data_IF_322089293535
#
_entry.id   IF_322089293535
#
_cell.length_a   1.000
_cell.length_b   1.000
_cell.length_c   1.000
_cell.angle_alpha   90.00
_cell.angle_beta   90.00
_cell.angle_gamma   90.00
#
_symmetry.space_group_name_H-M   'P 1'
#
loop_
_entity.id
_entity.type
_entity.pdbx_description
1 polymer ?
#
# COMPACT_ATOMS: atom_id res chain seq x y z
N UNK A 1 3.15 -14.90 -5.93
CA UNK A 1 3.22 -13.23 -6.50
C UNK A 1 2.41 -13.12 -7.80
N UNK A 2 1.38 -12.04 -6.79
CA UNK A 2 0.57 -10.81 -7.84
C UNK A 2 1.48 -9.74 -8.10
N UNK A 3 0.76 -9.34 -8.84
CA UNK A 3 1.30 -7.51 -9.49
C UNK A 3 0.69 -6.76 -8.69
N UNK A 4 1.67 -5.51 -8.18
CA UNK A 4 1.01 -4.27 -7.90
C UNK A 4 0.03 -3.95 -8.76
N UNK A 5 -1.33 -3.07 -8.39
CA UNK A 5 -2.01 -2.44 -9.22
C UNK A 5 -2.05 -1.38 -9.09
N UNK A 6 -2.64 -0.56 -10.15
CA UNK A 6 -2.44 0.67 -10.53
C UNK A 6 -2.56 1.98 -9.25
N UNK A 7 -3.99 1.37 -8.43
CA UNK A 7 -3.60 2.07 -7.16
C UNK A 7 -2.98 1.81 -5.81
N UNK A 8 -2.70 0.68 -5.27
CA UNK A 8 -1.15 0.26 -4.74
C UNK A 8 0.33 1.07 -5.49
N UNK A 9 0.33 0.96 -6.53
CA UNK A 9 1.51 1.74 -6.93
C UNK A 9 1.43 3.34 -7.19
N UNK A 10 -0.15 3.71 -7.25
CA UNK A 10 0.16 5.51 -6.58
C UNK A 10 0.06 5.90 -5.69
N UNK A 11 -0.12 5.12 -4.22
CA UNK A 11 0.16 5.04 -2.87
C UNK A 11 1.65 4.72 -2.77
N UNK A 12 2.22 3.84 -3.50
CA UNK A 12 3.34 3.27 -3.09
C UNK A 12 4.02 5.00 -3.76
N UNK A 13 4.16 5.54 -4.76
CA UNK A 13 4.59 6.77 -5.33
C UNK A 13 4.44 8.06 -4.16
N UNK A 14 3.18 7.92 -3.78
CA UNK A 14 2.90 9.24 -2.46
C UNK A 14 4.28 8.91 -1.35
N UNK A 15 4.48 7.78 -0.96
CA UNK A 15 5.21 7.30 0.51
C UNK A 15 6.86 7.69 -0.04
N UNK A 16 6.76 7.32 -1.65
CA UNK A 16 8.27 7.99 -2.14
C UNK A 16 8.50 9.36 -2.18
N UNK A 17 7.28 10.35 -2.44
CA UNK A 17 7.84 11.79 -2.22
C UNK A 17 8.30 12.04 -0.96
N UNK A 18 7.89 11.14 0.19
CA UNK A 18 8.22 11.36 1.06
C UNK A 18 9.43 10.99 1.93
N UNK A 19 9.77 9.64 1.17
CA UNK A 19 11.13 8.85 1.37
C UNK A 19 11.84 8.88 0.14
N UNK A 20 12.13 9.54 -0.27
CA UNK A 20 12.74 8.98 -2.02
C UNK A 20 13.63 7.84 -2.33
N UNK A 21 14.92 7.73 -0.76
CA UNK A 21 15.46 6.39 -0.94
C UNK A 21 14.92 5.25 -1.78
N UNK A 22 13.20 4.83 -0.93
CA UNK A 22 12.40 3.90 -0.97
C UNK A 22 12.25 3.46 -2.32
N UNK A 23 12.75 4.55 -3.21
CA UNK A 23 12.51 4.51 -5.09
C UNK A 23 13.05 3.40 -5.51
N UNK A 24 14.39 3.17 -5.32
CA UNK A 24 14.98 1.60 -5.43
C UNK A 24 14.17 0.62 -5.18
N UNK A 25 13.30 0.43 -4.61
CA UNK A 25 13.11 -0.33 -3.86
C UNK A 25 11.86 -1.32 -4.73
N UNK A 26 11.14 -0.12 -5.50
CA UNK A 26 9.75 -0.48 -5.88
C UNK A 26 10.06 -2.14 -7.25
N UNK A 27 11.43 -1.94 -8.11
CA UNK A 27 11.49 -2.91 -9.10
C UNK A 27 11.34 -4.29 -8.23
N UNK A 28 11.50 -4.46 -7.09
CA UNK A 28 11.71 -5.56 -6.41
C UNK A 28 10.67 -6.18 -5.40
N UNK A 29 9.60 -4.80 -5.19
CA UNK A 29 8.46 -4.98 -4.38
C UNK A 29 7.95 -5.90 -5.27
N UNK A 30 7.05 -7.48 -4.73
CA UNK A 30 5.89 -7.92 -5.25
C UNK A 30 4.91 -8.15 -4.01
N UNK A 31 3.48 -8.02 -4.35
CA UNK A 31 2.59 -8.69 -3.53
C UNK A 31 2.43 -10.20 -3.46
N UNK A 32 3.31 -10.52 -2.27
CA UNK A 32 2.86 -11.65 -1.46
C UNK A 32 1.39 -11.91 -1.75
N UNK A 33 0.55 -11.54 -1.14
CA UNK A 33 -0.91 -12.08 -0.90
C UNK A 33 -1.53 -10.72 -0.58
N UNK A 34 -2.96 -10.69 -0.97
CA UNK A 34 -4.19 -9.80 -0.08
C UNK A 34 -5.16 -10.27 0.43
N UNK A 35 -5.21 -10.09 1.67
CA UNK A 35 -5.84 -10.56 2.51
C UNK A 35 -7.25 -9.95 3.01
N UNK A 36 -8.19 -10.05 2.42
CA UNK A 36 -9.35 -9.31 3.33
C UNK A 36 -9.46 -9.75 4.71
N UNK A 37 -9.53 -8.96 5.58
CA UNK A 37 -9.64 -8.83 7.16
C UNK A 37 -11.10 -8.09 7.76
N UNK A 38 -11.46 -8.63 8.86
CA UNK A 38 -12.41 -8.31 9.20
C UNK A 38 -12.70 -5.96 9.26
N UNK A 39 -11.28 -5.27 9.13
CA UNK A 39 -11.52 -4.21 8.86
C UNK A 39 -11.47 -3.92 7.62
N UNK A 40 -11.13 -4.44 6.54
CA UNK A 40 -10.81 -4.12 5.19
C UNK A 40 -9.45 -5.28 4.25
N UNK A 41 -8.57 -5.03 4.13
CA UNK A 41 -7.78 -5.49 3.62
C UNK A 41 -5.87 -5.01 3.73
N UNK A 42 -5.57 -6.19 3.66
CA UNK A 42 -3.68 -6.00 4.05
C UNK A 42 -3.24 -6.17 2.89
N UNK A 43 -2.30 -6.10 1.68
CA UNK A 43 -1.88 -6.01 0.76
C UNK A 43 -0.08 -5.82 1.34
N UNK A 44 0.03 -7.58 1.19
CA UNK A 44 1.66 -8.06 1.75
C UNK A 44 2.61 -7.98 0.78
N UNK A 45 3.46 -7.39 1.20
CA UNK A 45 4.69 -7.70 -0.10
C UNK A 45 5.77 -8.29 0.44
N UNK A 46 6.23 -8.92 -0.68
CA UNK A 46 7.36 -9.84 -0.55
C UNK A 46 8.55 -8.32 -1.56
N UNK A 47 9.89 -8.86 -1.22
CA UNK A 47 10.92 -8.53 -1.97
C UNK A 47 11.67 -9.49 -3.07
N UNK A 48 12.05 -9.30 -4.05
CA UNK A 48 12.44 -10.68 -4.79
C UNK A 48 14.01 -10.09 -5.50
N UNK A 49 14.61 -10.72 -5.46
CA UNK A 49 16.20 -11.04 -5.91
C UNK A 49 17.09 -9.17 -5.29
N UNK A 50 16.86 -9.53 -3.99
CA UNK A 50 17.25 -8.55 -3.46
C UNK A 50 19.08 -8.77 -2.24
N UNK A 51 19.51 -9.85 -3.18
CA UNK A 51 20.93 -10.35 -2.30
C UNK A 51 22.09 -9.11 -2.44
N UNK A 52 21.93 -8.31 -3.70
CA UNK A 52 23.07 -7.46 -3.70
C UNK A 52 22.65 -5.96 -4.67
N UNK A 53 21.40 -5.91 -4.36
CA UNK A 53 21.28 -4.23 -5.29
C UNK A 53 20.35 -3.12 -4.41
N UNK A 54 20.10 -3.53 -3.11
CA UNK A 54 19.42 -2.60 -2.23
C UNK A 54 20.07 -2.19 -1.08
N UNK A 55 19.62 -1.06 -0.57
CA UNK A 55 20.67 -0.85 0.51
C UNK A 55 19.30 -0.42 1.54
N UNK A 56 19.08 -0.88 2.49
CA UNK A 56 17.81 -0.97 3.40
C UNK A 56 18.33 0.22 4.30
N UNK A 57 17.77 1.61 4.57
CA UNK A 57 18.02 2.26 5.24
C UNK A 57 17.24 2.01 6.55
N UNK A 58 17.39 2.48 8.07
CA UNK A 58 16.97 2.29 9.21
C UNK A 58 16.24 2.98 9.13
N UNK A 59 14.95 2.78 8.33
CA UNK A 59 13.22 3.73 8.31
C UNK A 59 12.53 3.10 8.99
N UNK A 60 11.44 3.61 9.92
CA UNK A 60 10.50 2.92 10.83
C UNK A 60 9.38 4.20 10.38
N UNK A 61 8.39 3.73 9.92
CA UNK A 61 7.48 4.92 9.69
C UNK A 61 5.79 3.92 9.10
N UNK A 62 5.06 4.65 9.57
CA UNK A 62 3.60 4.35 9.17
C UNK A 62 3.36 5.60 8.79
N UNK A 63 3.07 5.47 7.00
CA UNK A 63 2.75 6.26 5.55
C UNK A 63 1.13 6.07 5.45
N UNK A 64 0.59 7.36 5.76
CA UNK A 64 -0.76 7.58 4.63
C UNK A 64 -0.75 9.09 4.43
N UNK A 65 -1.34 9.47 3.23
CA UNK A 65 -0.65 10.45 2.56
C UNK A 65 -2.30 11.41 2.98
N UNK A 66 -3.34 10.78 3.26
CA UNK A 66 -4.09 11.94 4.17
C UNK A 66 -5.49 12.20 3.06
N UNK A 67 -5.11 11.35 1.79
CA UNK A 67 -5.99 11.10 0.37
C UNK A 67 -7.64 10.19 1.35
N UNK A 68 -8.75 10.54 0.93
CA UNK A 68 -9.10 9.39 0.99
C UNK A 68 -9.54 8.66 -0.47
N UNK A 69 -10.27 7.14 -0.14
CA UNK A 69 -10.51 6.53 -1.81
C UNK A 69 -11.75 6.28 -1.62
N UNK A 70 -12.56 7.09 -2.53
CA UNK A 70 -13.85 6.71 -2.84
C UNK A 70 -13.89 5.86 -3.75
N UNK A 71 -14.77 4.89 -3.34
CA UNK A 71 -14.83 3.39 -4.20
C UNK A 71 -16.60 3.11 -4.60
N UNK A 72 -16.83 2.78 -5.27
CA UNK A 72 -18.00 2.08 -5.30
C UNK A 72 -18.17 0.59 -4.45
N UNK A 73 -19.48 1.35 -3.64
CA UNK A 73 -20.14 -0.01 -2.73
C UNK A 73 -19.44 0.39 -1.06
N UNK A 74 -18.99 1.64 -1.03
CA UNK A 74 -18.46 1.81 0.31
C UNK A 74 -18.99 3.26 0.31
N UNK A 75 -19.52 3.38 1.13
CA UNK A 75 -20.06 5.14 1.54
C UNK A 75 -18.73 5.83 2.06
N UNK A 76 -18.13 5.74 3.17
CA UNK A 76 -17.02 6.37 3.47
C UNK A 76 -16.28 6.25 2.37
N UNK A 77 -15.56 5.07 1.76
CA UNK A 77 -14.47 4.88 1.02
C UNK A 77 -13.19 4.04 1.60
N UNK A 78 -11.95 4.31 1.26
CA UNK A 78 -11.04 3.40 1.65
C UNK A 78 -10.10 4.51 2.81
N UNK A 79 -9.67 4.67 3.46
CA UNK A 79 -8.49 4.48 4.20
C UNK A 79 -7.35 4.14 3.92
N UNK A 80 -6.31 4.24 4.37
CA UNK A 80 -4.88 3.46 3.98
C UNK A 80 -3.59 3.77 4.93
N UNK A 81 -2.78 2.58 5.25
CA UNK A 81 -1.63 3.04 5.67
C UNK A 81 -0.41 1.87 5.19
N UNK A 82 0.34 2.83 4.95
CA UNK A 82 1.74 1.78 4.44
C UNK A 82 3.06 1.96 5.35
N UNK A 83 2.92 0.17 6.10
CA UNK A 83 4.14 0.35 6.76
C UNK A 83 5.66 -0.02 6.10
N UNK A 84 6.35 0.65 6.83
CA UNK A 84 7.57 0.58 6.39
C UNK A 84 8.67 0.04 7.39
N UNK A 85 8.99 -0.85 7.86
CA UNK A 85 9.80 -1.23 9.20
C UNK A 85 11.37 -1.80 8.44
N UNK A 86 12.53 -1.13 9.40
CA UNK A 86 13.91 -1.27 9.29
C UNK A 86 14.16 -1.30 7.35
N UNK A 87 13.33 -0.08 6.84
CA UNK A 87 13.45 0.01 5.48
C UNK A 87 13.03 -0.61 4.44
N UNK A 88 11.93 -2.00 4.95
CA UNK A 88 11.38 -2.25 3.98
C UNK A 88 9.87 -2.38 4.02
N UNK A 89 9.70 -1.71 3.00
CA UNK A 89 7.96 -1.56 2.68
C UNK A 89 7.64 -3.29 2.95
N UNK A 90 6.53 -3.26 4.16
CA UNK A 90 6.30 -4.43 4.33
C UNK A 90 4.67 -5.10 3.80
N UNK A 91 3.91 -3.73 3.99
CA UNK A 91 2.56 -3.50 3.53
C UNK A 91 1.32 -2.51 3.11
N UNK A 92 0.42 -2.62 2.58
CA UNK A 92 -0.67 -1.65 2.74
C UNK A 92 -1.89 -2.30 3.24
N UNK A 93 -2.37 -1.42 4.50
CA UNK A 93 -3.23 -1.56 5.29
C UNK A 93 -4.58 -0.80 4.78
N UNK A 94 -5.60 -1.21 4.28
CA UNK A 94 -6.79 -0.69 3.54
C UNK A 94 -8.25 -0.88 4.63
N UNK A 95 -8.70 0.46 5.09
CA UNK A 95 -9.40 0.25 6.62
C UNK A 95 -11.09 0.57 5.70
N UNK A 96 -12.21 -0.08 5.54
CA UNK A 96 -13.46 0.33 5.24
C UNK A 96 -14.23 1.23 5.97
N UNK A 97 -13.69 1.36 7.48
CA UNK A 97 -14.33 2.45 8.50
C UNK A 97 -15.61 1.66 8.90
N UNK A 98 -15.93 0.29 8.92
CA UNK A 98 -16.76 -0.79 9.25
C UNK A 98 -17.79 -0.97 7.69
N UNK A 99 -17.87 -0.90 6.95
CA UNK A 99 -18.41 -1.08 5.95
C UNK A 99 -17.76 -2.15 5.38
N UNK A 100 -18.94 -3.51 5.05
CA UNK A 100 -18.29 -4.74 4.66
C UNK A 100 -18.62 -4.17 2.95
N UNK A 101 -17.00 -5.12 2.88
CA UNK A 101 -16.30 -5.09 1.17
C UNK A 101 -15.70 -6.48 1.41
N UNK A 102 -15.87 -6.96 -0.07
CA UNK A 102 -15.47 -7.93 -1.36
C UNK A 102 -13.84 -8.36 -1.22
N UNK A 103 -13.24 -6.60 -0.77
CA UNK A 103 -11.73 -6.58 -1.52
C UNK A 103 -11.56 -6.37 -3.11
N UNK A 104 -12.50 -5.88 -3.55
CA UNK A 104 -12.43 -5.61 -4.99
C UNK A 104 -12.52 -4.25 -5.07
N UNK A 105 -11.39 -3.60 -6.19
CA UNK A 105 -11.18 -2.13 -5.83
C UNK A 105 -11.95 -1.71 -7.26
N UNK A 106 -12.70 -2.09 -8.01
CA UNK A 106 -13.29 -2.06 -8.94
C UNK A 106 -12.68 -0.14 -9.92
N UNK A 107 -14.15 0.75 -10.13
CA UNK A 107 -13.54 1.66 -10.03
C UNK A 107 -13.39 3.11 -8.47
N UNK A 108 -12.38 3.41 -8.87
CA UNK A 108 -12.40 4.30 -7.65
C UNK A 108 -11.64 5.67 -8.20
N UNK A 109 -11.75 6.67 -6.99
CA UNK A 109 -11.35 7.76 -7.23
C UNK A 109 -10.28 8.25 -6.07
N UNK A 110 -9.00 9.03 -6.04
CA UNK A 110 -8.43 9.40 -4.66
C UNK A 110 -8.54 10.76 -4.86
N UNK A 111 -9.44 11.21 -3.37
CA UNK A 111 -9.60 12.77 -3.26
C UNK A 111 -8.59 13.12 -2.15
N UNK A 112 -8.32 14.18 -2.31
CA UNK A 112 -7.14 15.11 -1.29
C UNK A 112 -8.43 15.67 -0.40
N UNK A 113 -8.07 15.75 0.89
CA UNK A 113 -8.66 17.01 1.90
C UNK A 113 -8.15 18.28 1.30
#
# INVERSE_FOLDING_TARGET
MEQINDLETTLLNGLIEKYPTLKSHLPFLKVKNREITKVGMTVNFEYTNTEEELNFEDINALFSGGENIEIKGLKEGLGYVIDVTDGQILYIEFTTYGENWNGKFGDYKIVKE
#
